data_IF_228735235600
#
_entry.id   IF_228735235600
#
_cell.length_a   1.000
_cell.length_b   1.000
_cell.length_c   1.000
_cell.angle_alpha   90.00
_cell.angle_beta   90.00
_cell.angle_gamma   90.00
#
_symmetry.space_group_name_H-M   'P 1'
#
loop_
_entity.id
_entity.type
_entity.pdbx_description
1 polymer ?
#
# COMPACT_ATOMS: atom_id res chain seq x y z
N UNK A 1 -12.11 6.88 1.59
CA UNK A 1 -10.38 5.52 0.77
C UNK A 1 -9.55 7.04 0.26
N UNK A 2 -10.58 7.39 -0.71
CA UNK A 2 -9.61 8.04 -1.60
C UNK A 2 -9.46 9.62 -1.19
N UNK A 3 -10.28 10.25 -0.37
CA UNK A 3 -9.58 11.60 0.25
C UNK A 3 -7.78 11.33 0.95
N UNK A 4 -7.66 10.06 1.62
CA UNK A 4 -6.81 10.05 2.54
C UNK A 4 -5.83 9.54 1.46
N UNK A 5 -5.78 9.06 0.45
CA UNK A 5 -5.12 8.44 -0.72
C UNK A 5 -4.82 9.77 -1.32
N UNK A 6 -5.35 10.81 -1.86
CA UNK A 6 -5.16 12.33 -1.97
C UNK A 6 -4.49 12.84 -1.39
N UNK A 7 -5.08 13.20 0.13
CA UNK A 7 -3.97 13.85 1.08
C UNK A 7 -2.44 13.21 0.92
N UNK A 8 -2.06 12.23 1.01
CA UNK A 8 -0.86 11.48 0.81
C UNK A 8 -0.52 11.83 -0.36
N UNK A 9 -1.34 11.78 -1.45
CA UNK A 9 -1.06 12.28 -2.57
C UNK A 9 -0.24 13.37 -2.46
N UNK A 10 -0.55 14.92 -2.02
CA UNK A 10 -0.42 15.99 -2.12
C UNK A 10 0.87 16.32 -1.08
N UNK A 11 1.10 15.34 -0.06
CA UNK A 11 2.58 15.40 0.53
C UNK A 11 3.10 15.03 -0.44
N UNK A 12 3.61 14.27 -1.40
CA UNK A 12 4.34 13.19 -1.62
C UNK A 12 5.37 14.41 -3.10
N UNK A 13 6.81 13.81 -3.48
CA UNK A 13 7.04 14.75 -4.10
C UNK A 13 6.84 14.74 -5.81
N UNK A 14 6.58 15.65 -6.41
CA UNK A 14 6.68 15.85 -7.88
C UNK A 14 7.16 14.88 -8.83
N UNK A 15 7.12 13.67 -8.51
CA UNK A 15 8.71 13.30 -9.61
C UNK A 15 8.25 11.58 -9.41
N UNK A 16 8.56 10.91 -11.11
CA UNK A 16 8.39 9.25 -11.12
C UNK A 16 8.49 8.55 -10.22
N UNK A 17 9.35 9.12 -8.95
CA UNK A 17 9.69 8.41 -7.42
C UNK A 17 8.62 8.39 -6.80
N UNK A 18 8.21 9.39 -6.27
CA UNK A 18 6.76 9.90 -5.54
C UNK A 18 5.41 8.89 -6.13
N UNK A 19 5.22 9.58 -7.77
CA UNK A 19 4.25 8.48 -7.92
C UNK A 19 4.05 7.07 -8.17
N UNK A 20 5.54 6.25 -7.88
CA UNK A 20 5.64 4.92 -7.62
C UNK A 20 5.22 4.40 -6.20
N UNK A 21 5.63 5.58 -5.41
CA UNK A 21 5.04 5.41 -3.45
C UNK A 21 3.75 5.16 -3.43
N UNK A 22 3.35 5.88 -4.23
CA UNK A 22 2.20 6.37 -3.81
C UNK A 22 1.21 4.66 -4.08
N UNK A 23 1.77 3.72 -4.78
CA UNK A 23 1.07 2.92 -4.93
C UNK A 23 1.50 1.61 -4.08
N UNK A 24 2.23 2.02 -3.42
CA UNK A 24 2.56 1.27 -2.09
C UNK A 24 1.31 1.25 -0.77
N UNK A 25 0.66 2.29 -0.62
CA UNK A 25 0.14 2.78 -0.19
C UNK A 25 -1.11 2.31 0.04
N UNK A 26 -1.49 1.19 0.46
CA UNK A 26 -3.04 0.08 1.00
C UNK A 26 -3.86 1.04 1.74
N UNK A 27 -5.37 1.57 1.39
CA UNK A 27 -5.68 2.67 2.52
C UNK A 27 -7.13 1.36 2.50
N UNK A 28 -7.58 0.87 4.03
CA UNK A 28 -8.81 0.12 4.14
C UNK A 28 -9.89 0.83 5.18
N UNK A 29 -10.96 0.70 5.00
CA UNK A 29 -11.95 0.98 5.73
C UNK A 29 -12.02 0.20 6.81
N UNK A 30 -12.45 0.40 7.67
CA UNK A 30 -12.78 -0.40 9.03
C UNK A 30 -11.17 -1.43 9.39
N UNK A 31 -11.42 -2.27 10.55
CA UNK A 31 -10.14 -3.15 11.17
C UNK A 31 -9.91 -4.68 10.11
N UNK A 32 -11.09 -4.79 8.98
CA UNK A 32 -10.24 -5.58 8.02
C UNK A 32 -9.12 -5.17 7.54
N UNK A 33 -7.79 -5.82 7.03
CA UNK A 33 -6.85 -5.66 6.89
C UNK A 33 -6.09 -7.17 5.59
N UNK A 34 -6.39 -6.74 4.62
CA UNK A 34 -6.14 -8.41 3.90
C UNK A 34 -4.74 -8.72 3.05
N UNK A 35 -4.07 -8.13 4.52
CA UNK A 35 -2.32 -8.22 4.56
C UNK A 35 -2.14 -9.49 5.62
N UNK A 36 -2.66 -10.65 5.29
CA UNK A 36 -2.11 -11.66 5.62
C UNK A 36 -0.63 -11.38 5.83
N UNK A 37 0.15 -12.14 6.31
CA UNK A 37 1.51 -12.25 6.38
C UNK A 37 2.03 -13.55 5.43
N UNK A 38 2.72 -13.40 5.02
CA UNK A 38 3.18 -14.25 4.23
C UNK A 38 2.92 -15.67 4.76
N UNK A 39 2.45 -16.78 3.85
CA UNK A 39 2.85 -18.08 4.09
C UNK A 39 3.52 -18.65 3.38
N UNK A 40 4.88 -18.87 3.64
CA UNK A 40 6.07 -19.67 3.18
C UNK A 40 5.20 -20.93 2.84
N UNK A 41 5.75 -21.54 1.20
CA UNK A 41 5.04 -22.62 0.99
C UNK A 41 6.99 -23.53 1.50
N UNK A 42 6.24 -24.97 1.83
CA UNK A 42 7.24 -25.66 2.28
C UNK A 42 7.66 -26.23 1.21
N UNK A 43 9.12 -26.04 0.64
CA UNK A 43 9.95 -27.32 -0.30
C UNK A 43 10.39 -28.25 0.59
N UNK A 44 9.57 -29.35 0.10
CA UNK A 44 10.22 -30.68 0.25
C UNK A 44 10.96 -31.04 -0.49
N UNK A 45 12.35 -31.99 0.10
CA UNK A 45 13.49 -31.96 -0.32
C UNK A 45 13.38 -33.16 -1.25
#
# INVERSE_FOLDING_TARGET
EKVLTLAVKGMLPKNSIGSKSITRLKVYAGGEHNQQAQKPVSLDM
#
